data_IF_823668099821
#
_entry.id   IF_823668099821
#
_cell.length_a   1.000
_cell.length_b   1.000
_cell.length_c   1.000
_cell.angle_alpha   90.00
_cell.angle_beta   90.00
_cell.angle_gamma   90.00
#
_symmetry.space_group_name_H-M   'P 1'
#
loop_
_entity.id
_entity.type
_entity.pdbx_description
1 polymer ?
#
# COMPACT_ATOMS: atom_id res chain seq x y z
N UNK A 1 -3.97 -0.74 29.53
CA UNK A 1 -4.08 0.19 29.95
C UNK A 1 -4.17 1.45 28.97
N UNK A 2 -4.46 1.11 28.02
CA UNK A 2 -5.13 2.59 27.01
C UNK A 2 -6.57 3.06 27.31
N UNK A 3 -7.48 2.79 28.56
CA UNK A 3 -8.57 3.14 28.78
C UNK A 3 -8.63 4.69 29.46
N UNK A 4 -7.27 5.40 30.55
CA UNK A 4 -7.80 6.24 30.98
C UNK A 4 -7.64 7.46 30.43
N UNK A 5 -6.76 7.71 28.85
CA UNK A 5 -7.00 8.72 28.02
C UNK A 5 -7.99 9.09 27.63
N UNK A 6 -8.28 7.96 26.90
CA UNK A 6 -10.24 7.85 26.34
C UNK A 6 -10.85 8.77 27.14
N UNK A 7 -11.05 7.91 27.90
CA UNK A 7 -12.31 8.02 29.74
C UNK A 7 -12.20 9.63 30.14
N UNK A 8 -10.81 9.77 30.17
CA UNK A 8 -10.82 11.80 30.70
C UNK A 8 -11.27 12.64 29.44
N UNK A 9 -10.76 12.17 28.50
CA UNK A 9 -11.33 13.27 26.96
C UNK A 9 -12.11 12.95 26.94
N UNK A 10 -13.22 11.99 26.71
CA UNK A 10 -14.90 11.57 26.81
C UNK A 10 -15.68 12.60 27.78
N UNK A 11 -14.64 12.27 29.38
CA UNK A 11 -15.23 13.50 30.07
C UNK A 11 -15.20 14.46 29.86
N UNK A 12 -14.24 15.44 29.33
CA UNK A 12 -14.01 16.77 29.04
C UNK A 12 -14.61 17.46 27.63
N UNK A 13 -15.86 16.28 27.26
CA UNK A 13 -16.79 16.39 26.52
C UNK A 13 -16.08 16.69 24.71
N UNK A 14 -15.28 15.91 24.81
CA UNK A 14 -14.30 15.44 23.19
C UNK A 14 -15.30 13.97 22.82
N UNK A 15 -16.06 14.54 21.83
CA UNK A 15 -16.90 12.98 21.40
C UNK A 15 -16.63 12.24 20.50
N UNK A 16 -15.48 12.46 19.66
CA UNK A 16 -14.67 11.22 19.07
C UNK A 16 -14.21 10.41 20.09
N UNK A 17 -13.45 10.56 21.78
CA UNK A 17 -13.28 9.51 22.53
C UNK A 17 -14.91 8.89 23.02
N UNK A 18 -15.95 9.46 23.00
CA UNK A 18 -17.07 9.13 23.28
C UNK A 18 -17.49 7.88 22.05
N UNK A 19 -17.23 8.13 21.21
CA UNK A 19 -17.46 7.81 19.51
C UNK A 19 -16.66 6.46 19.76
N UNK A 20 -15.60 6.75 19.68
CA UNK A 20 -14.39 5.21 19.77
C UNK A 20 -15.04 3.97 21.36
N UNK A 21 -15.74 4.76 22.31
CA UNK A 21 -15.79 4.26 23.63
C UNK A 21 -16.98 3.12 22.81
N UNK A 22 -17.91 3.72 22.18
CA UNK A 22 -18.82 2.95 21.56
C UNK A 22 -18.88 1.97 20.66
N UNK A 23 -17.51 2.40 20.18
CA UNK A 23 -17.16 1.47 18.91
C UNK A 23 -16.68 0.17 19.07
N UNK A 24 -15.68 0.48 20.29
CA UNK A 24 -15.02 -0.64 20.92
C UNK A 24 -15.68 -1.40 21.44
N UNK A 25 -17.00 -1.21 22.26
CA UNK A 25 -18.38 -1.95 22.69
C UNK A 25 -19.35 -2.61 22.23
N UNK A 26 -18.81 -2.31 20.59
CA UNK A 26 -19.30 -2.50 19.68
C UNK A 26 -20.86 -2.37 19.37
N UNK A 27 -21.11 -1.09 20.03
CA UNK A 27 -22.57 0.00 19.95
C UNK A 27 -22.50 0.63 18.47
N UNK A 28 -21.69 0.37 17.27
CA UNK A 28 -21.81 0.82 15.76
C UNK A 28 -23.22 1.76 15.57
N UNK A 29 -24.49 1.01 15.76
CA UNK A 29 -25.35 2.26 15.80
C UNK A 29 -25.53 3.19 17.11
N UNK A 30 -25.21 3.37 18.26
CA UNK A 30 -25.21 5.01 18.82
C UNK A 30 -23.83 5.22 18.16
N UNK A 31 -23.02 4.61 18.16
CA UNK A 31 -21.08 5.46 17.20
C UNK A 31 -21.39 6.15 15.92
N UNK A 32 -22.60 5.73 14.89
CA UNK A 32 -23.42 6.14 13.70
C UNK A 32 -23.69 7.52 14.12
N UNK A 33 -24.92 7.81 14.95
CA UNK A 33 -25.71 8.53 15.27
C UNK A 33 -24.65 9.72 16.14
N UNK A 34 -24.22 9.06 17.13
CA UNK A 34 -23.19 10.39 17.45
C UNK A 34 -22.57 11.34 16.41
N UNK A 35 -21.68 10.17 15.37
CA UNK A 35 -20.40 11.17 14.83
C UNK A 35 -21.67 11.81 13.24
N UNK A 36 -22.64 11.42 13.20
CA UNK A 36 -23.67 11.64 12.06
C UNK A 36 -23.98 13.17 12.32
N UNK A 37 -24.49 13.11 13.86
CA UNK A 37 -25.46 14.28 14.27
C UNK A 37 -23.99 15.23 14.37
N UNK A 38 -22.92 15.26 15.47
CA UNK A 38 -21.69 15.77 15.40
C UNK A 38 -21.01 16.18 13.98
N UNK A 39 -20.34 15.49 13.49
CA UNK A 39 -19.71 15.92 11.84
C UNK A 39 -20.83 16.64 11.23
N UNK A 40 -21.76 17.30 11.11
CA UNK A 40 -22.72 18.44 10.54
C UNK A 40 -22.48 19.95 10.73
N UNK A 41 -22.10 19.94 12.53
CA UNK A 41 -21.54 21.36 13.30
C UNK A 41 -19.77 21.31 12.88
N UNK A 42 -19.01 20.09 13.32
CA UNK A 42 -17.77 20.04 12.87
C UNK A 42 -17.17 18.77 11.87
N UNK A 43 -17.59 19.50 10.79
CA UNK A 43 -17.03 18.86 9.70
C UNK A 43 -15.56 18.47 9.31
N UNK A 44 -14.57 18.87 9.86
CA UNK A 44 -13.36 18.72 9.17
C UNK A 44 -12.51 17.74 10.40
N UNK A 45 -13.48 17.50 11.45
CA UNK A 45 -12.72 16.42 12.82
C UNK A 45 -12.62 14.76 12.04
N UNK A 46 -11.15 14.63 11.81
CA UNK A 46 -11.06 13.49 10.62
C UNK A 46 -11.18 12.52 11.78
N UNK A 47 -11.01 12.32 13.63
CA UNK A 47 -11.09 11.01 14.20
C UNK A 47 -12.36 10.90 13.85
N UNK A 48 -13.20 11.84 14.17
CA UNK A 48 -14.86 11.27 14.08
C UNK A 48 -15.05 10.66 13.44
N UNK A 49 -14.34 11.15 11.28
CA UNK A 49 -15.35 10.44 10.24
C UNK A 49 -14.33 9.01 10.21
N UNK A 50 -13.28 8.72 10.85
CA UNK A 50 -12.93 7.84 10.73
C UNK A 50 -13.37 6.68 11.37
N UNK A 51 -13.93 6.63 12.58
CA UNK A 51 -14.99 6.45 13.63
C UNK A 51 -16.27 6.16 12.57
N UNK A 52 -17.06 7.11 12.28
CA UNK A 52 -18.14 6.70 11.58
C UNK A 52 -17.88 5.41 10.47
N UNK A 53 -16.87 5.72 9.47
CA UNK A 53 -16.45 4.87 8.37
C UNK A 53 -16.52 3.92 9.07
N UNK A 54 -15.84 3.36 10.21
CA UNK A 54 -15.52 2.08 10.53
C UNK A 54 -16.80 1.26 11.14
N UNK A 55 -18.07 2.07 11.98
CA UNK A 55 -19.39 1.44 12.62
C UNK A 55 -19.88 1.15 11.42
N UNK A 56 -19.87 2.61 10.18
CA UNK A 56 -20.96 1.94 8.79
C UNK A 56 -20.34 0.61 8.12
N UNK A 57 -18.50 0.18 8.32
CA UNK A 57 -17.76 -0.89 7.58
C UNK A 57 -18.27 -1.88 8.73
N UNK A 58 -18.90 -2.15 9.79
CA UNK A 58 -19.15 -2.87 10.64
C UNK A 58 -20.38 -3.60 10.52
N UNK A 59 -21.53 -2.27 10.20
CA UNK A 59 -22.54 -2.86 9.74
C UNK A 59 -23.45 -2.99 8.54
N UNK A 60 -22.22 -3.35 7.93
CA UNK A 60 -22.36 -4.14 6.23
C UNK A 60 -22.79 -2.63 5.53
N UNK A 61 -22.71 -1.69 5.40
CA UNK A 61 -22.92 -0.36 5.11
C UNK A 61 -21.48 0.03 3.99
N UNK A 62 -21.29 -1.03 3.05
CA UNK A 62 -19.97 -0.69 2.93
C UNK A 62 -19.74 0.30 2.02
N UNK A 63 -20.90 0.75 0.88
CA UNK A 63 -20.61 2.38 -0.25
C UNK A 63 -20.54 3.70 0.29
N UNK A 64 -21.17 3.52 1.90
CA UNK A 64 -21.13 4.64 2.72
C UNK A 64 -19.81 4.65 3.28
N UNK A 65 -19.13 4.00 4.36
CA UNK A 65 -18.12 3.36 4.62
C UNK A 65 -16.89 4.15 3.48
N UNK A 66 -17.03 3.63 2.28
CA UNK A 66 -15.71 3.73 1.38
C UNK A 66 -15.79 4.90 0.68
N UNK A 67 -17.04 6.01 1.21
CA UNK A 67 -17.21 7.07 0.50
C UNK A 67 -16.59 7.92 2.26
N UNK A 68 -16.66 7.44 3.32
CA UNK A 68 -16.57 8.21 4.51
C UNK A 68 -14.59 8.01 4.55
N UNK A 69 -14.29 7.01 4.43
CA UNK A 69 -12.75 6.68 4.00
C UNK A 69 -11.70 7.75 3.06
N UNK A 70 -12.48 7.85 1.77
CA UNK A 70 -11.98 8.62 1.03
C UNK A 70 -12.25 10.35 0.88
N UNK A 71 -13.20 10.64 1.77
CA UNK A 71 -13.50 11.83 2.46
C UNK A 71 -11.91 12.53 3.64
N UNK A 72 -11.75 11.00 3.89
CA UNK A 72 -10.56 10.97 5.10
C UNK A 72 -9.19 10.84 4.62
N UNK A 73 -9.39 10.13 3.28
CA UNK A 73 -7.89 10.22 2.41
C UNK A 73 -7.42 11.67 1.82
N UNK A 74 -8.83 12.17 1.46
CA UNK A 74 -8.69 13.98 0.91
C UNK A 74 -8.01 14.57 1.62
N UNK A 75 -8.50 14.72 3.09
CA UNK A 75 -7.52 15.33 3.84
C UNK A 75 -6.55 15.18 4.37
N UNK A 76 -6.12 13.59 4.68
CA UNK A 76 -5.04 13.17 5.10
C UNK A 76 -4.74 11.64 4.34
N UNK A 77 -4.09 12.30 3.15
CA UNK A 77 -3.52 11.24 2.18
C UNK A 77 -2.37 9.99 2.69
N UNK A 78 -2.41 10.26 3.73
CA UNK A 78 -1.35 8.56 3.80
C UNK A 78 -2.18 8.32 5.43
N UNK A 79 -2.82 8.80 5.51
CA UNK A 79 -3.85 7.63 6.97
C UNK A 79 -4.07 6.14 6.69
N UNK A 80 -3.19 5.64 7.13
CA UNK A 80 -2.91 4.05 7.24
C UNK A 80 -4.21 3.48 7.32
N UNK A 81 -4.75 4.14 8.55
CA UNK A 81 -6.61 3.41 8.81
C UNK A 81 -7.20 3.63 7.06
N UNK A 82 -7.21 4.90 6.77
CA UNK A 82 -8.61 4.54 6.04
C UNK A 82 -7.92 3.85 4.74
N UNK A 83 -6.40 4.04 4.77
CA UNK A 83 -6.16 3.13 3.17
C UNK A 83 -6.21 1.82 3.73
N UNK A 84 -6.26 1.58 4.99
CA UNK A 84 -6.34 -0.30 5.10
C UNK A 84 -7.94 -0.78 5.07
N UNK A 85 -8.65 0.05 5.33
CA UNK A 85 -10.00 -0.19 5.17
C UNK A 85 -10.31 -0.12 3.51
N UNK A 86 -10.02 0.40 2.87
CA UNK A 86 -9.83 1.05 1.45
C UNK A 86 -9.65 -0.30 1.13
N UNK A 87 -8.61 -1.06 1.44
CA UNK A 87 -7.92 -2.24 0.73
C UNK A 87 -9.01 -3.23 0.88
N UNK A 88 -9.62 -3.29 2.25
CA UNK A 88 -10.43 -4.40 2.73
C UNK A 88 -11.69 -4.69 1.96
N UNK A 89 -12.11 -3.16 1.64
CA UNK A 89 -13.62 -2.96 0.62
C UNK A 89 -13.55 -3.83 -0.51
N UNK A 90 -12.44 -3.30 -1.05
CA UNK A 90 -12.13 -3.72 -2.67
C UNK A 90 -11.65 -5.04 -2.84
N UNK A 91 -11.25 -5.66 -1.53
CA UNK A 91 -10.95 -6.68 -1.53
C UNK A 91 -11.80 -8.00 -1.37
N UNK A 92 -13.13 -7.29 -0.43
CA UNK A 92 -14.36 -8.29 -0.73
C UNK A 92 -15.21 -7.60 -1.93
N UNK A 93 -14.88 -6.84 -2.51
CA UNK A 93 -15.67 -6.55 -3.38
C UNK A 93 -15.34 -6.92 -4.65
N UNK A 94 -14.14 -7.98 -4.67
CA UNK A 94 -13.69 -8.97 -5.83
C UNK A 94 -12.44 -8.23 -6.15
N UNK A 95 -12.11 -6.88 -5.94
CA UNK A 95 -11.01 -6.01 -6.77
C UNK A 95 -9.79 -6.02 -6.25
N UNK A 96 -9.19 -7.39 -6.27
CA UNK A 96 -7.76 -7.66 -5.35
C UNK A 96 -6.32 -6.67 -6.27
N UNK A 97 -7.08 -6.61 -7.43
CA UNK A 97 -5.22 -5.70 -7.79
C UNK A 97 -5.62 -3.94 -7.05
N UNK A 98 -6.97 -3.75 -6.96
CA UNK A 98 -6.82 -2.24 -6.79
C UNK A 98 -6.59 -2.45 -4.87
N UNK A 99 -7.21 -3.71 -3.99
CA UNK A 99 -6.99 -3.91 -2.81
C UNK A 99 -5.25 -3.88 -2.66
N UNK A 100 -4.53 -4.87 -3.71
CA UNK A 100 -3.39 -4.67 -3.29
C UNK A 100 -2.54 -3.18 -3.57
N UNK A 101 -3.25 -2.60 -3.87
CA UNK A 101 -2.62 -1.39 -4.27
C UNK A 101 -2.70 -0.73 -3.10
N UNK A 102 -3.93 -0.13 -2.53
CA UNK A 102 -3.72 0.01 -1.10
C UNK A 102 -2.89 -0.09 -0.03
N UNK A 103 -2.99 -1.92 -0.05
CA UNK A 103 -2.11 -2.28 0.96
C UNK A 103 -0.39 -2.58 0.75
N UNK A 104 0.08 -1.99 -0.33
CA UNK A 104 1.50 -1.92 -0.93
C UNK A 104 1.75 -0.43 -0.43
N UNK A 105 0.59 0.32 -0.17
CA UNK A 105 0.65 2.16 0.20
C UNK A 105 0.86 2.21 1.73
N UNK A 106 -0.07 1.61 2.23
CA UNK A 106 0.36 1.12 3.88
C UNK A 106 1.42 0.62 4.30
N UNK A 107 2.15 -0.86 3.52
CA UNK A 107 3.64 -0.98 3.64
C UNK A 107 4.82 -0.27 3.94
N UNK A 108 4.45 0.96 2.62
CA UNK A 108 5.55 1.58 2.54
C UNK A 108 5.48 2.47 3.64
N UNK A 109 4.12 3.38 4.00
CA UNK A 109 3.79 4.05 5.15
C UNK A 109 4.19 4.07 6.13
N UNK A 110 4.22 2.57 7.06
CA UNK A 110 4.28 1.43 7.95
C UNK A 110 5.88 1.38 7.84
N UNK A 111 6.67 1.39 6.90
CA UNK A 111 7.96 1.34 6.92
C UNK A 111 8.88 2.27 7.25
N UNK A 112 8.14 3.47 6.45
CA UNK A 112 8.94 4.68 6.33
C UNK A 112 8.37 5.18 7.72
N UNK A 113 7.55 4.79 8.61
CA UNK A 113 7.30 5.03 9.90
C UNK A 113 7.82 4.58 11.05
N UNK A 114 8.07 2.79 10.55
CA UNK A 114 8.95 2.21 11.52
C UNK A 114 10.44 2.62 11.41
N UNK A 115 10.88 3.06 9.79
CA UNK A 115 12.45 3.55 10.41
C UNK A 115 12.50 4.65 10.61
N UNK A 116 11.65 5.99 10.57
CA UNK A 116 11.60 6.79 11.14
C UNK A 116 11.44 7.40 12.92
N UNK A 117 10.17 5.73 12.87
CA UNK A 117 10.29 5.73 15.07
C UNK A 117 12.11 4.91 14.99
N UNK A 118 12.70 4.22 14.37
CA UNK A 118 13.82 3.38 14.55
C UNK A 118 14.90 4.55 14.93
N UNK A 119 14.85 5.41 13.67
CA UNK A 119 15.89 6.70 13.65
C UNK A 119 15.50 7.56 14.72
N UNK A 120 14.23 7.98 15.49
CA UNK A 120 14.11 8.48 16.48
C UNK A 120 13.93 7.31 17.92
N UNK A 121 13.96 6.64 17.74
CA UNK A 121 14.19 5.56 18.64
C UNK A 121 15.79 5.78 19.38
N UNK A 122 16.80 5.75 18.27
CA UNK A 122 17.92 6.09 18.72
C UNK A 122 18.31 7.34 19.21
N UNK A 123 17.05 7.94 18.96
CA UNK A 123 17.35 9.77 19.81
C UNK A 123 16.39 9.29 21.07
N UNK A 124 15.54 8.89 21.10
CA UNK A 124 14.44 8.72 22.17
C UNK A 124 14.77 7.20 22.70
N UNK A 125 15.77 6.56 23.09
CA UNK A 125 15.94 5.61 23.86
C UNK A 125 16.45 5.95 25.15
N UNK A 126 16.44 7.40 25.23
CA UNK A 126 16.09 8.21 26.62
C UNK A 126 14.91 7.84 27.71
N UNK A 127 13.63 7.84 26.46
CA UNK A 127 12.64 7.89 26.79
C UNK A 127 11.51 6.90 26.26
N UNK A 128 11.49 5.42 26.73
CA UNK A 128 10.19 4.90 26.46
C UNK A 128 9.67 4.03 25.69
N UNK A 129 10.24 2.72 25.58
CA UNK A 129 9.43 1.36 25.88
C UNK A 129 7.73 0.99 24.70
N UNK A 130 8.47 0.50 24.15
CA UNK A 130 7.85 -0.81 23.21
C UNK A 130 6.32 -0.88 23.16
N UNK A 131 5.62 -0.88 21.93
CA UNK A 131 4.62 -2.01 21.80
C UNK A 131 4.95 -2.89 20.57
N UNK A 132 4.57 -4.22 20.77
CA UNK A 132 4.12 -5.57 20.19
C UNK A 132 3.21 -5.07 18.85
N UNK A 133 3.19 -5.62 17.95
CA UNK A 133 1.89 -6.06 16.80
C UNK A 133 2.35 -7.10 16.26
N UNK A 134 2.06 -8.20 16.79
CA UNK A 134 1.12 -9.98 15.81
C UNK A 134 2.62 -9.60 14.36
N UNK A 135 2.48 -10.50 14.60
CA UNK A 135 3.75 -11.01 13.20
C UNK A 135 2.92 -11.85 12.37
N UNK A 136 2.35 -11.70 11.82
CA UNK A 136 1.89 -12.01 10.38
C UNK A 136 3.18 -12.91 9.58
N UNK A 137 3.03 -13.86 10.39
CA UNK A 137 4.35 -15.23 9.22
C UNK A 137 3.74 -15.12 7.99
N UNK A 138 4.85 -14.81 7.71
CA UNK A 138 4.69 -14.97 5.85
C UNK A 138 4.87 -16.58 5.51
N UNK A 139 4.04 -17.14 5.33
CA UNK A 139 3.89 -18.36 4.86
C UNK A 139 4.86 -18.01 3.20
N UNK A 140 5.61 -18.03 2.50
CA UNK A 140 6.45 -18.35 1.40
C UNK A 140 5.74 -19.73 0.98
N UNK A 141 4.56 -19.14 0.48
CA UNK A 141 3.97 -20.27 -0.85
C UNK A 141 4.29 -18.82 -1.95
N UNK A 142 5.11 -19.48 -2.59
CA UNK A 142 5.42 -18.92 -4.11
C UNK A 142 5.09 -18.11 -4.55
N UNK A 143 6.07 -17.47 -5.05
CA UNK A 143 6.32 -16.04 -5.73
C UNK A 143 5.62 -16.99 -7.42
N UNK A 144 4.36 -16.80 -7.78
CA UNK A 144 4.04 -17.27 -9.46
C UNK A 144 3.29 -16.14 -9.78
N UNK A 145 4.06 -15.23 -10.32
CA UNK A 145 3.47 -14.23 -11.52
C UNK A 145 2.19 -13.02 -11.78
N UNK A 146 2.88 -11.98 -10.91
CA UNK A 146 2.12 -10.47 -10.62
C UNK A 146 3.15 -9.58 -12.04
N UNK A 147 4.05 -10.24 -12.99
CA UNK A 147 4.59 -9.37 -13.31
C UNK A 147 3.92 -8.27 -14.37
N UNK A 148 2.09 -8.35 -14.65
CA UNK A 148 1.70 -8.56 -15.67
C UNK A 148 0.77 -7.38 -15.94
N UNK A 149 1.28 -6.29 -15.14
CA UNK A 149 0.77 -4.72 -15.23
C UNK A 149 1.66 -3.90 -15.12
N UNK A 150 3.04 -3.84 -15.50
CA UNK A 150 3.99 -2.99 -15.74
C UNK A 150 3.67 -2.31 -17.17
N UNK A 151 2.69 -1.21 -16.95
CA UNK A 151 2.57 0.13 -18.10
C UNK A 151 2.56 -0.89 -19.38
N UNK A 152 1.36 -1.42 -19.96
CA UNK A 152 1.71 -1.36 -21.62
C UNK A 152 2.04 -0.09 -22.18
N UNK A 153 3.48 0.37 -22.67
CA UNK A 153 3.74 1.44 -23.29
C UNK A 153 2.98 0.95 -24.68
N UNK A 154 2.20 2.57 -24.88
CA UNK A 154 1.17 2.43 -26.29
C UNK A 154 1.68 2.10 -27.75
N UNK A 155 2.83 1.80 -27.26
CA UNK A 155 3.74 1.66 -28.90
C UNK A 155 4.77 0.80 -28.46
N UNK A 156 4.96 -0.59 -28.70
CA UNK A 156 5.83 -1.39 -29.15
C UNK A 156 6.58 -1.23 -30.79
N UNK A 157 7.87 -0.40 -30.02
CA UNK A 157 8.38 0.09 -31.65
C UNK A 157 10.13 0.07 -30.81
N UNK A 158 11.04 -0.24 -32.31
CA UNK A 158 12.17 -0.74 -32.00
C UNK A 158 12.96 0.16 -31.50
N UNK A 159 12.87 1.32 -31.82
CA UNK A 159 13.56 2.61 -30.70
C UNK A 159 13.34 3.00 -29.49
N UNK A 160 12.00 2.52 -29.14
CA UNK A 160 11.43 1.89 -27.39
C UNK A 160 12.03 1.11 -26.81
N UNK A 161 12.89 0.05 -27.45
CA UNK A 161 13.60 -0.99 -26.96
C UNK A 161 15.17 -1.14 -26.99
N UNK A 162 15.64 0.03 -27.95
CA UNK A 162 17.14 0.52 -28.00
C UNK A 162 17.00 1.50 -26.50
N UNK A 163 16.22 2.38 -26.92
CA UNK A 163 16.34 3.01 -24.99
C UNK A 163 16.11 2.91 -23.95
N UNK A 164 15.76 1.48 -23.72
CA UNK A 164 15.46 0.93 -22.93
C UNK A 164 16.56 -0.37 -22.32
N UNK A 165 17.58 -0.91 -23.86
CA UNK A 165 18.49 -0.91 -23.68
C UNK A 165 20.29 -0.16 -23.07
N UNK A 166 19.44 1.36 -23.38
CA UNK A 166 21.25 2.16 -23.23
C UNK A 166 20.59 2.69 -21.52
N UNK A 167 19.54 2.37 -21.15
CA UNK A 167 19.32 3.04 -19.84
C UNK A 167 19.21 1.54 -18.88
N UNK A 168 19.74 0.14 -19.34
CA UNK A 168 19.96 -0.70 -18.77
C UNK A 168 18.59 -1.56 -17.71
N UNK A 169 17.63 -1.24 -18.96
CA UNK A 169 16.51 -1.94 -18.40
C UNK A 169 16.22 -3.02 -19.55
N UNK A 170 16.96 -4.13 -19.37
CA UNK A 170 17.47 -5.13 -20.38
C UNK A 170 16.15 -6.23 -20.56
N UNK A 171 15.49 -6.23 -19.45
CA UNK A 171 14.01 -7.29 -19.00
C UNK A 171 13.23 -6.61 -20.17
N UNK A 172 12.90 -5.16 -20.29
CA UNK A 172 11.98 -4.51 -20.87
C UNK A 172 12.33 -4.29 -22.02
N UNK A 173 13.50 -3.95 -22.05
CA UNK A 173 13.56 -3.80 -23.82
C UNK A 173 13.53 -5.72 -24.52
N UNK A 174 13.44 -6.36 -23.36
CA UNK A 174 13.84 -7.99 -24.54
C UNK A 174 12.07 -8.49 -24.66
N UNK A 175 11.70 -7.89 -24.03
CA UNK A 175 9.88 -7.90 -24.13
C UNK A 175 9.62 -7.64 -25.10
N UNK A 176 10.08 -6.31 -25.38
CA UNK A 176 9.30 -4.95 -26.64
C UNK A 176 9.92 -6.04 -27.91
N UNK A 177 11.11 -6.05 -27.94
CA UNK A 177 11.61 -7.20 -29.75
C UNK A 177 11.09 -8.35 -29.23
N UNK A 178 10.69 -9.23 -28.51
CA UNK A 178 9.80 -10.47 -28.28
C UNK A 178 8.99 -10.35 -29.45
N UNK A 179 8.10 -9.30 -28.27
CA UNK A 179 6.52 -9.15 -28.89
C UNK A 179 7.00 -8.52 -30.72
N UNK A 180 7.85 -7.54 -31.04
CA UNK A 180 8.06 -7.10 -31.91
C UNK A 180 8.44 -8.45 -33.41
N UNK A 181 8.94 -9.19 -32.62
CA UNK A 181 9.27 -10.39 -33.78
C UNK A 181 8.38 -11.05 -33.99
N UNK A 182 7.71 -11.26 -32.91
CA UNK A 182 6.15 -12.63 -32.84
C UNK A 182 5.19 -11.42 -34.39
N UNK A 183 5.42 -10.35 -34.13
CA UNK A 183 4.81 -9.85 -35.22
C UNK A 183 4.96 -9.67 -36.16
N UNK A 184 6.33 -9.25 -36.66
CA UNK A 184 7.64 -9.36 -37.92
C UNK A 184 8.77 -9.96 -37.78
N UNK A 185 8.55 -11.14 -38.06
CA UNK A 185 10.46 -12.15 -38.13
C UNK A 185 11.12 -11.36 -38.83
N UNK A 186 11.52 -10.31 -38.56
CA UNK A 186 12.90 -9.26 -38.70
C UNK A 186 14.45 -10.13 -37.76
N UNK A 187 15.06 -10.46 -38.86
CA UNK A 187 16.44 -11.14 -38.43
C UNK A 187 17.27 -10.39 -37.27
N UNK A 188 16.86 -8.84 -37.70
CA UNK A 188 17.67 -7.58 -36.85
C UNK A 188 17.22 -7.70 -35.56
N UNK A 189 15.96 -8.35 -35.29
CA UNK A 189 15.37 -8.46 -34.00
C UNK A 189 16.15 -9.79 -33.17
N UNK A 190 16.58 -10.64 -34.14
CA UNK A 190 16.86 -11.68 -33.75
C UNK A 190 18.31 -11.21 -32.58
N UNK A 191 18.90 -10.61 -33.77
CA UNK A 191 19.99 -10.06 -33.26
C UNK A 191 19.98 -9.27 -32.27
N UNK A 192 19.17 -8.52 -31.53
CA UNK A 192 19.06 -7.53 -30.47
C UNK A 192 18.33 -8.69 -29.38
N UNK A 193 18.28 -9.22 -29.42
CA UNK A 193 17.47 -10.63 -28.33
C UNK A 193 18.20 -11.66 -28.07
N UNK A 194 19.74 -11.80 -28.81
CA UNK A 194 20.60 -12.40 -28.86
C UNK A 194 22.08 -11.94 -28.04
N UNK A 195 22.01 -10.18 -28.40
CA UNK A 195 22.65 -9.66 -27.49
C UNK A 195 22.79 -8.92 -26.31
N UNK A 196 21.19 -9.20 -25.73
CA UNK A 196 20.43 -9.21 -24.67
C UNK A 196 21.11 -10.13 -23.99
N UNK A 197 21.07 -11.55 -24.31
CA UNK A 197 21.19 -12.67 -23.87
C UNK A 197 22.65 -13.33 -23.31
N UNK A 198 23.83 -12.49 -24.00
CA UNK A 198 24.72 -12.63 -23.75
C UNK A 198 25.05 -11.36 -22.63
N UNK A 199 24.53 -9.86 -22.84
CA UNK A 199 24.24 -8.91 -21.57
C UNK A 199 24.48 -9.85 -20.54
N UNK A 200 23.03 -10.57 -19.96
CA UNK A 200 22.93 -11.10 -18.98
C UNK A 200 23.70 -12.17 -18.72
N UNK A 201 24.12 -12.77 -19.22
CA UNK A 201 25.01 -13.84 -19.01
C UNK A 201 26.47 -13.12 -18.54
N UNK A 202 26.88 -12.52 -18.72
CA UNK A 202 28.26 -11.57 -18.37
C UNK A 202 27.77 -11.00 -17.43
N UNK A 203 26.51 -10.27 -17.16
CA UNK A 203 26.58 -9.74 -15.52
C UNK A 203 25.87 -10.69 -14.65
N UNK A 204 25.38 -11.73 -14.62
CA UNK A 204 25.21 -13.06 -13.83
C UNK A 204 26.83 -13.93 -13.32
N UNK A 205 27.54 -13.90 -14.26
CA UNK A 205 29.16 -13.86 -14.05
C UNK A 205 30.11 -12.93 -13.50
N UNK A 206 29.81 -11.61 -13.20
CA UNK A 206 30.13 -10.60 -12.91
C UNK A 206 30.05 -10.74 -11.03
N UNK A 207 28.66 -11.59 -10.83
CA UNK A 207 28.10 -11.47 -9.43
C UNK A 207 28.40 -12.36 -8.58
N UNK A 208 28.84 -13.37 -9.42
CA UNK A 208 29.56 -14.79 -8.76
C UNK A 208 30.95 -14.82 -8.14
N UNK A 209 31.67 -14.01 -9.03
CA UNK A 209 33.33 -13.89 -8.94
C UNK A 209 33.21 -12.63 -7.40
N UNK A 210 32.38 -11.62 -7.62
CA UNK A 210 32.29 -10.56 -6.31
C UNK A 210 31.59 -11.47 -4.80
N UNK A 211 31.55 -12.43 -4.90
CA UNK A 211 30.77 -12.94 -4.06
C UNK A 211 31.50 -14.28 -3.73
N UNK A 212 32.43 -14.66 -3.93
CA UNK A 212 33.34 -15.69 -3.61
C UNK A 212 35.18 -14.65 -3.03
N UNK A 213 35.23 -13.14 -3.34
CA UNK A 213 35.59 -12.43 -2.70
C UNK A 213 35.95 -11.75 -1.48
N UNK A 214 34.86 -11.84 -0.59
CA UNK A 214 34.17 -11.09 0.37
C UNK A 214 33.44 -11.81 1.68
#
# INVERSE_FOLDING_TARGET
MNNDLTSELSGKGYWPAKAKEYLDKREYSKTIEICTSRLKDEPEILSGRILLAQALYHTNQLNEAEAQFFRVLRIDPDNILALKYLGDLKFRAGDEIIALSFYKRVLRLDRHTRELKSSLTKVDLNRTKETKILTLRRESKTAEKTEDRLRQLPFDTETAGDLLLEQGHTRMASRIFKNLFEKNESPRLLEKLEKIRNLNKLVSSQKVENNEMG
#
